data_IF_884394255374
#
_entry.id   IF_884394255374
#
_cell.length_a   1.000
_cell.length_b   1.000
_cell.length_c   1.000
_cell.angle_alpha   90.00
_cell.angle_beta   90.00
_cell.angle_gamma   90.00
#
_symmetry.space_group_name_H-M   'P 1'
#
loop_
_entity.id
_entity.type
_entity.pdbx_description
1 polymer ?
#
# COMPACT_ATOMS: atom_id res chain seq x y z
N UNK A 1 9.59 -37.82 17.78
CA UNK A 1 9.74 -36.82 18.24
C UNK A 1 8.59 -35.96 17.77
N UNK A 2 7.87 -35.38 18.44
CA UNK A 2 6.69 -34.39 17.92
C UNK A 2 7.04 -33.53 17.15
N UNK A 3 5.96 -33.12 15.95
CA UNK A 3 4.63 -32.52 16.07
C UNK A 3 4.56 -30.93 15.57
N UNK A 4 3.52 -31.07 15.29
CA UNK A 4 3.03 -29.45 14.51
C UNK A 4 3.65 -28.86 13.50
N UNK A 5 3.49 -29.09 12.74
CA UNK A 5 3.05 -28.53 11.58
C UNK A 5 1.93 -27.44 11.79
N UNK A 6 2.30 -26.31 12.88
CA UNK A 6 0.95 -26.03 13.08
C UNK A 6 0.41 -24.69 11.74
N UNK A 7 -0.96 -25.14 11.93
CA UNK A 7 -1.85 -24.35 11.66
C UNK A 7 -1.07 -23.31 10.78
N UNK A 8 -1.41 -23.01 9.43
CA UNK A 8 -1.04 -21.92 8.73
C UNK A 8 -2.60 -21.50 8.20
N UNK A 9 -3.70 -21.39 9.64
CA UNK A 9 -4.78 -20.72 9.41
C UNK A 9 -4.64 -19.42 9.63
N UNK A 10 -5.20 -18.69 8.26
CA UNK A 10 -5.92 -17.14 8.46
C UNK A 10 -5.03 -16.07 8.99
N UNK A 11 -4.20 -15.00 8.18
CA UNK A 11 -3.99 -13.89 8.34
C UNK A 11 -4.85 -13.10 8.07
N UNK A 12 -6.32 -13.51 8.49
CA UNK A 12 -7.24 -12.62 8.35
C UNK A 12 -7.21 -11.42 9.31
N UNK A 13 -6.59 -10.40 9.59
CA UNK A 13 -6.72 -9.68 10.84
C UNK A 13 -8.10 -9.65 11.27
N UNK A 14 -7.80 -9.12 12.51
CA UNK A 14 -9.36 -9.01 13.40
C UNK A 14 -9.85 -7.80 13.15
N UNK A 15 -11.07 -7.68 12.28
CA UNK A 15 -11.60 -7.18 11.58
C UNK A 15 -12.71 -7.09 12.53
N UNK A 16 -12.50 -6.51 13.65
CA UNK A 16 -13.63 -6.72 14.59
C UNK A 16 -15.06 -5.84 14.21
N UNK A 17 -16.34 -5.83 13.97
CA UNK A 17 -17.38 -5.66 13.06
C UNK A 17 -18.01 -4.38 13.69
N UNK A 18 -17.70 -3.21 13.25
CA UNK A 18 -18.35 -1.84 13.07
C UNK A 18 -19.71 -1.91 13.93
N UNK A 19 -20.09 -1.51 14.76
CA UNK A 19 -20.84 -1.55 15.86
C UNK A 19 -21.81 -0.12 15.64
N UNK A 20 -23.06 -0.15 15.44
CA UNK A 20 -23.95 1.11 15.24
C UNK A 20 -25.21 0.74 15.92
N UNK A 21 -25.27 2.03 17.06
CA UNK A 21 -26.54 1.83 17.55
C UNK A 21 -26.87 3.23 17.85
N UNK A 22 -28.67 2.91 17.23
CA UNK A 22 -29.76 3.91 17.76
C UNK A 22 -30.54 4.36 18.94
N UNK A 23 -29.70 5.75 19.23
CA UNK A 23 -29.66 6.28 20.89
C UNK A 23 -31.13 7.29 20.97
N UNK A 24 -31.77 7.15 20.15
CA UNK A 24 -33.18 7.89 19.94
C UNK A 24 -33.74 7.72 18.83
N UNK A 25 -35.18 7.37 18.75
CA UNK A 25 -36.28 7.74 17.38
C UNK A 25 -36.48 5.93 17.47
N UNK A 26 -37.17 5.68 16.12
CA UNK A 26 -37.52 4.46 15.81
C UNK A 26 -37.45 4.43 14.24
N UNK A 27 -36.34 4.80 13.82
CA UNK A 27 -36.11 4.28 12.19
C UNK A 27 -36.88 3.35 11.44
N UNK A 28 -37.69 3.78 10.44
CA UNK A 28 -37.84 2.52 9.60
C UNK A 28 -36.81 1.47 9.06
N UNK A 29 -36.82 0.44 8.97
CA UNK A 29 -36.15 -0.15 8.17
C UNK A 29 -35.46 0.24 6.42
N UNK A 30 -36.28 1.03 5.76
CA UNK A 30 -36.08 1.35 4.78
C UNK A 30 -34.94 2.58 5.15
N UNK A 31 -34.98 3.96 5.69
CA UNK A 31 -33.47 4.29 6.85
C UNK A 31 -32.50 3.96 7.38
N UNK A 32 -32.63 3.08 8.14
CA UNK A 32 -31.47 2.20 8.51
C UNK A 32 -30.81 1.82 7.25
N UNK A 33 -31.53 0.78 6.45
CA UNK A 33 -30.67 0.34 4.99
C UNK A 33 -30.02 1.86 4.40
N UNK A 34 -30.80 2.69 4.38
CA UNK A 34 -29.93 4.08 3.65
C UNK A 34 -28.32 4.52 3.99
N UNK A 35 -28.88 4.68 5.57
CA UNK A 35 -27.55 4.60 6.81
C UNK A 35 -26.55 4.18 6.10
N UNK A 36 -26.87 2.57 6.37
CA UNK A 36 -25.77 1.72 6.15
C UNK A 36 -24.97 1.59 4.69
N UNK A 37 -25.71 2.04 3.61
CA UNK A 37 -25.75 2.29 2.46
C UNK A 37 -24.51 2.99 2.26
N UNK A 38 -25.05 4.36 2.75
CA UNK A 38 -23.95 5.64 2.65
C UNK A 38 -22.40 5.10 3.56
N UNK A 39 -22.70 5.06 4.67
CA UNK A 39 -21.49 4.50 5.72
C UNK A 39 -20.56 3.62 4.96
N UNK A 40 -21.26 2.46 4.26
CA UNK A 40 -20.23 1.61 3.68
C UNK A 40 -19.48 1.52 2.64
N UNK A 41 -20.17 3.06 1.79
CA UNK A 41 -19.63 3.26 0.78
C UNK A 41 -18.60 4.15 0.90
N UNK A 42 -18.79 5.40 1.85
CA UNK A 42 -17.87 5.81 2.37
C UNK A 42 -16.24 5.14 2.71
N UNK A 43 -16.92 4.17 3.49
CA UNK A 43 -15.49 3.62 3.96
C UNK A 43 -14.84 2.69 3.11
N UNK A 44 -15.84 2.46 1.98
CA UNK A 44 -15.22 1.81 0.96
C UNK A 44 -14.41 2.52 0.03
N UNK A 45 -14.84 3.32 -0.21
CA UNK A 45 -14.44 4.46 -0.77
C UNK A 45 -12.72 5.30 -0.23
N UNK A 46 -13.23 5.09 1.00
CA UNK A 46 -11.44 5.44 2.05
C UNK A 46 -10.69 4.17 2.08
N UNK A 47 -11.17 3.26 1.81
CA UNK A 47 -10.28 1.95 2.03
C UNK A 47 -9.81 2.22 0.32
N UNK A 48 -10.36 2.58 -0.38
CA UNK A 48 -9.49 2.21 -2.07
C UNK A 48 -8.50 3.31 -2.15
N UNK A 49 -8.90 4.33 -1.54
CA UNK A 49 -8.18 5.63 -1.43
C UNK A 49 -6.75 5.26 -0.29
N UNK A 50 -6.89 4.51 0.71
CA UNK A 50 -5.74 4.31 1.57
C UNK A 50 -5.13 3.34 0.87
N UNK A 51 -5.59 2.80 0.05
CA UNK A 51 -4.37 1.92 -0.41
C UNK A 51 -2.93 2.31 -1.46
N UNK A 52 -1.29 2.32 -0.66
CA UNK A 52 -0.33 3.00 -1.09
C UNK A 52 -0.18 2.28 -2.90
N UNK A 53 0.01 3.10 -3.86
CA UNK A 53 0.04 2.24 -5.34
C UNK A 53 1.28 1.21 -5.19
N UNK A 54 1.12 0.36 -5.84
CA UNK A 54 2.06 -1.27 -6.04
C UNK A 54 3.43 0.04 -6.20
N UNK A 55 4.36 -0.43 -5.39
CA UNK A 55 5.77 0.00 -5.80
C UNK A 55 5.76 -0.07 -7.41
N UNK A 56 6.15 1.15 -8.17
CA UNK A 56 6.92 1.13 -9.27
C UNK A 56 8.08 0.14 -9.20
N UNK A 57 8.47 -1.19 -10.93
CA UNK A 57 9.11 -1.60 -10.40
C UNK A 57 10.67 -0.92 -11.08
N UNK A 58 11.63 -0.91 -10.35
CA UNK A 58 12.50 0.72 -10.66
C UNK A 58 13.45 -0.05 -12.03
N UNK A 59 13.01 1.21 -12.54
CA UNK A 59 13.42 1.36 -14.53
C UNK A 59 14.65 0.79 -14.46
N UNK A 60 15.07 0.38 -16.05
CA UNK A 60 16.13 0.06 -16.28
C UNK A 60 17.28 0.91 -16.23
N UNK A 61 17.24 2.22 -16.68
CA UNK A 61 17.89 3.37 -16.13
C UNK A 61 18.51 3.63 -15.00
N UNK A 62 17.58 3.56 -13.72
CA UNK A 62 17.54 3.34 -12.75
C UNK A 62 18.44 2.42 -11.81
N UNK A 63 18.61 1.23 -12.43
CA UNK A 63 19.53 0.00 -12.39
C UNK A 63 20.20 0.61 -12.78
N UNK A 64 20.91 1.28 -13.94
CA UNK A 64 21.88 1.24 -14.53
C UNK A 64 22.73 2.37 -13.98
N UNK A 65 22.23 3.36 -14.21
CA UNK A 65 22.73 4.79 -13.20
C UNK A 65 23.12 4.74 -12.27
N UNK A 66 22.80 3.57 -11.30
CA UNK A 66 23.77 3.19 -10.50
C UNK A 66 25.49 2.69 -10.31
N UNK A 67 25.42 2.16 -11.58
CA UNK A 67 27.18 1.83 -11.89
C UNK A 67 27.38 2.90 -12.44
N UNK A 68 26.87 4.15 -12.98
CA UNK A 68 27.44 4.83 -13.88
C UNK A 68 28.05 6.10 -12.82
N UNK A 69 27.69 6.30 -11.79
CA UNK A 69 28.15 6.86 -10.36
C UNK A 69 29.12 6.72 -9.94
N UNK A 70 30.17 6.47 -10.33
CA UNK A 70 31.31 6.21 -10.31
C UNK A 70 31.77 7.81 -10.16
N UNK A 71 31.86 8.64 -9.28
CA UNK A 71 32.93 9.84 -9.52
C UNK A 71 33.76 10.23 -10.95
N UNK A 72 33.35 11.28 -12.06
CA UNK A 72 34.39 11.16 -13.09
C UNK A 72 35.89 11.33 -12.41
N UNK A 73 36.96 10.25 -12.42
CA UNK A 73 38.40 10.60 -11.95
C UNK A 73 38.60 11.40 -12.70
N UNK A 74 38.83 12.96 -12.35
CA UNK A 74 39.11 13.91 -12.66
C UNK A 74 41.13 14.08 -12.95
N UNK A 75 41.72 12.96 -12.97
CA UNK A 75 43.05 12.56 -12.72
C UNK A 75 43.89 12.65 -14.23
N UNK A 76 43.35 11.45 -15.08
CA UNK A 76 43.47 11.48 -16.65
C UNK A 76 43.56 12.32 -17.87
N UNK A 77 44.19 13.03 -17.61
CA UNK A 77 44.19 14.53 -18.29
C UNK A 77 44.22 14.46 -19.74
N UNK A 78 43.01 14.87 -19.91
CA UNK A 78 42.46 15.10 -21.49
C UNK A 78 43.68 15.89 -22.09
N UNK A 79 44.84 16.20 -22.18
CA UNK A 79 45.85 17.24 -21.86
C UNK A 79 46.67 16.77 -23.41
N UNK A 80 46.89 15.65 -23.61
CA UNK A 80 48.05 15.51 -23.77
C UNK A 80 47.62 14.66 -25.69
N UNK A 81 46.88 15.18 -26.20
CA UNK A 81 46.87 15.19 -27.89
C UNK A 81 47.17 16.81 -28.21
N UNK A 82 49.29 16.20 -28.29
CA UNK A 82 49.99 17.25 -29.44
C UNK A 82 49.69 17.22 -30.65
N UNK A 83 48.87 17.37 -31.90
CA UNK A 83 49.16 17.17 -33.04
C UNK A 83 50.75 17.22 -33.50
#
# INVERSE_FOLDING_TARGET
MTGTDGDRGELGGDEQPVRIEVRRGAPTAAELAAVVAVVTESYAQEAADAVAPEPTPASAWQRSARALRAPLQRGFGWGRFTG
#
